data_IF_105547940862
#
_entry.id   IF_105547940862
#
_cell.length_a   1.000
_cell.length_b   1.000
_cell.length_c   1.000
_cell.angle_alpha   90.00
_cell.angle_beta   90.00
_cell.angle_gamma   90.00
#
_symmetry.space_group_name_H-M   'P 1'
#
loop_
_entity.id
_entity.type
_entity.pdbx_description
1 polymer ?
#
# COMPACT_ATOMS: atom_id res chain seq x y z
N UNK A 1 1.84 30.93 -10.43
CA UNK A 1 0.78 29.60 -10.99
C UNK A 1 0.51 29.14 -9.69
N UNK A 2 -1.11 29.26 -9.22
CA UNK A 2 -1.87 28.29 -8.34
C UNK A 2 -1.52 27.14 -8.71
N UNK A 3 -1.15 26.17 -7.82
CA UNK A 3 -1.43 24.90 -7.85
C UNK A 3 -2.19 24.53 -7.64
N UNK A 4 -2.43 22.71 -8.91
CA UNK A 4 -3.40 22.57 -8.51
C UNK A 4 -4.05 21.59 -7.20
N UNK A 5 -5.26 21.85 -7.06
CA UNK A 5 -5.53 20.74 -5.73
C UNK A 5 -5.95 19.06 -6.09
N UNK A 6 -5.56 18.72 -4.76
CA UNK A 6 -5.75 17.36 -4.78
C UNK A 6 -7.01 17.11 -6.08
N UNK A 7 -8.04 17.40 -5.86
CA UNK A 7 -9.30 16.96 -6.06
C UNK A 7 -9.32 17.53 -7.99
N UNK A 8 -8.65 18.41 -8.40
CA UNK A 8 -8.43 18.78 -9.78
C UNK A 8 -6.96 17.61 -10.38
N UNK A 9 -6.29 17.22 -9.58
CA UNK A 9 -5.33 16.10 -9.64
C UNK A 9 -6.21 14.93 -10.20
N UNK A 10 -6.97 14.60 -8.80
CA UNK A 10 -7.96 13.30 -9.52
C UNK A 10 -8.86 13.50 -10.74
N UNK A 11 -9.23 14.63 -10.74
CA UNK A 11 -9.91 14.39 -11.62
C UNK A 11 -9.09 14.47 -12.96
N UNK A 12 -8.05 15.35 -13.07
CA UNK A 12 -7.35 15.24 -14.90
C UNK A 12 -6.89 13.65 -14.34
N UNK A 13 -6.21 12.81 -13.87
CA UNK A 13 -6.17 11.55 -13.90
C UNK A 13 -7.14 10.49 -14.12
N UNK A 14 -8.28 11.20 -13.53
CA UNK A 14 -9.95 10.02 -13.96
C UNK A 14 -10.25 10.15 -15.30
N UNK A 15 -9.83 11.72 -16.03
CA UNK A 15 -10.49 11.56 -17.09
C UNK A 15 -9.21 11.03 -18.46
N UNK A 16 -8.22 10.68 -17.76
CA UNK A 16 -7.19 9.56 -18.48
C UNK A 16 -7.79 8.21 -18.44
N UNK A 17 -8.64 7.72 -17.93
CA UNK A 17 -9.10 6.12 -17.28
C UNK A 17 -9.97 6.00 -18.73
N UNK A 18 -10.09 4.93 -19.56
CA UNK A 18 -11.05 4.58 -20.28
C UNK A 18 -12.58 4.73 -20.36
N UNK A 19 -13.06 5.15 -20.93
CA UNK A 19 -14.65 5.86 -21.07
C UNK A 19 -15.57 4.05 -20.09
N UNK A 20 -15.25 2.73 -20.29
CA UNK A 20 -16.21 1.66 -20.04
C UNK A 20 -15.32 2.01 -18.40
N UNK A 21 -14.41 1.96 -17.98
CA UNK A 21 -14.59 2.15 -16.55
C UNK A 21 -14.54 3.71 -16.08
N UNK A 22 -15.04 4.96 -15.65
CA UNK A 22 -15.78 5.87 -16.01
C UNK A 22 -16.77 5.42 -15.56
N UNK A 23 -17.60 5.01 -16.61
CA UNK A 23 -19.59 4.60 -16.82
C UNK A 23 -19.64 3.58 -15.75
N UNK A 24 -18.51 2.43 -15.67
CA UNK A 24 -19.32 1.66 -14.57
C UNK A 24 -18.81 2.23 -13.17
N UNK A 25 -17.83 3.10 -13.00
CA UNK A 25 -17.84 3.55 -11.62
C UNK A 25 -18.88 4.66 -11.05
N UNK A 26 -19.30 5.39 -12.41
CA UNK A 26 -20.18 6.24 -12.23
C UNK A 26 -21.64 5.99 -12.17
N UNK A 27 -21.83 4.87 -12.62
CA UNK A 27 -23.06 3.94 -12.55
C UNK A 27 -23.16 2.97 -11.25
N UNK A 28 -22.19 3.12 -10.58
CA UNK A 28 -22.32 2.38 -9.04
C UNK A 28 -22.93 2.99 -8.05
N UNK A 29 -23.39 4.27 -8.22
CA UNK A 29 -24.13 4.66 -7.15
C UNK A 29 -25.06 5.73 -7.75
N UNK A 30 -25.30 6.17 -9.09
CA UNK A 30 -26.30 6.55 -9.66
C UNK A 30 -26.73 5.79 -11.30
N UNK A 31 -27.96 6.15 -11.53
CA UNK A 31 -28.79 5.70 -12.80
C UNK A 31 -28.13 6.24 -13.62
N UNK A 32 -27.99 6.06 -14.82
CA UNK A 32 -27.79 6.51 -16.13
C UNK A 32 -28.56 7.95 -16.45
N UNK A 33 -30.18 7.68 -16.41
CA UNK A 33 -30.73 9.04 -15.92
C UNK A 33 -30.14 9.69 -15.08
N UNK A 34 -30.02 9.74 -13.57
CA UNK A 34 -29.95 10.45 -13.28
C UNK A 34 -28.29 11.49 -13.77
N UNK A 35 -27.83 10.67 -14.14
CA UNK A 35 -26.32 11.29 -14.63
C UNK A 35 -26.62 12.40 -15.83
N UNK A 36 -27.96 11.38 -17.13
CA UNK A 36 -28.33 12.67 -18.08
C UNK A 36 -28.72 13.78 -17.58
N UNK A 37 -29.53 14.10 -16.08
CA UNK A 37 -30.03 15.16 -15.81
C UNK A 37 -29.23 15.91 -14.96
N UNK A 38 -27.86 15.35 -14.31
CA UNK A 38 -27.13 15.97 -13.77
C UNK A 38 -26.11 17.05 -14.84
N UNK A 39 -25.79 16.32 -16.11
CA UNK A 39 -25.33 17.03 -17.56
C UNK A 39 -26.21 18.24 -17.96
N UNK A 40 -27.58 17.41 -18.21
CA UNK A 40 -28.34 18.69 -18.37
C UNK A 40 -28.38 20.11 -18.07
N UNK A 41 -28.13 20.06 -16.40
CA UNK A 41 -28.09 21.05 -15.05
C UNK A 41 -26.30 21.57 -15.09
N UNK A 42 -25.47 20.78 -15.29
CA UNK A 42 -24.58 21.04 -15.06
C UNK A 42 -23.31 22.31 -16.56
N UNK A 43 -22.77 23.36 -16.00
CA UNK A 43 -21.72 23.86 -16.32
C UNK A 43 -20.37 23.64 -16.44
N UNK A 44 -19.54 23.37 -17.84
CA UNK A 44 -18.20 23.20 -17.41
C UNK A 44 -17.71 24.08 -17.87
N UNK A 45 -16.42 24.39 -17.23
CA UNK A 45 -15.65 25.83 -18.11
C UNK A 45 -14.18 25.48 -19.36
N UNK A 46 -14.33 25.85 -20.18
CA UNK A 46 -12.78 25.38 -21.19
C UNK A 46 -12.17 25.65 -21.00
N UNK A 47 -10.76 25.33 -21.69
CA UNK A 47 -9.39 25.89 -21.54
C UNK A 47 -9.17 27.67 -21.68
N UNK A 48 -10.22 28.16 -22.18
CA UNK A 48 -10.58 29.63 -22.67
C UNK A 48 -10.82 30.40 -21.61
N UNK A 49 -11.61 29.31 -20.51
CA UNK A 49 -12.27 30.56 -19.71
C UNK A 49 -14.18 30.48 -20.12
N UNK A 50 -14.28 29.36 -20.86
CA UNK A 50 -15.68 30.15 -21.35
C UNK A 50 -16.64 29.01 -20.79
N UNK A 51 -18.11 29.25 -20.60
CA UNK A 51 -18.86 28.49 -19.98
C UNK A 51 -19.32 27.95 -20.68
N UNK A 52 -19.37 26.41 -21.02
CA UNK A 52 -20.24 25.45 -21.79
C UNK A 52 -20.64 24.51 -21.23
N UNK A 53 -22.48 23.77 -20.76
CA UNK A 53 -23.16 22.98 -21.19
C UNK A 53 -22.23 21.39 -20.99
N UNK A 54 -22.38 20.97 -19.61
CA UNK A 54 -21.63 19.71 -19.68
C UNK A 54 -22.25 18.70 -20.14
N UNK A 55 -21.36 17.69 -21.05
CA UNK A 55 -21.89 16.60 -21.51
C UNK A 55 -21.27 15.19 -20.38
N UNK A 56 -22.30 14.20 -20.72
CA UNK A 56 -22.65 13.33 -19.98
C UNK A 56 -21.36 12.54 -19.93
N UNK A 57 -20.01 12.38 -20.60
CA UNK A 57 -18.50 12.37 -20.00
C UNK A 57 -17.67 13.19 -19.34
N UNK A 58 -18.32 14.24 -19.19
CA UNK A 58 -17.69 15.11 -17.97
C UNK A 58 -18.16 15.36 -16.45
N UNK A 59 -19.55 14.61 -16.64
CA UNK A 59 -20.31 14.45 -15.16
C UNK A 59 -19.83 12.98 -14.88
N UNK A 60 -19.38 12.14 -15.89
CA UNK A 60 -18.90 10.51 -15.48
C UNK A 60 -17.44 11.08 -15.01
N UNK A 61 -17.09 11.49 -15.45
CA UNK A 61 -15.26 12.29 -14.98
C UNK A 61 -15.08 12.17 -13.71
N UNK A 62 -16.52 13.42 -13.38
CA UNK A 62 -16.59 14.45 -11.66
C UNK A 62 -16.99 12.97 -10.90
N UNK A 63 -18.03 12.61 -11.12
CA UNK A 63 -18.42 11.32 -10.66
C UNK A 63 -17.58 10.14 -10.32
N UNK A 64 -16.64 9.44 -10.99
CA UNK A 64 -16.09 8.37 -11.08
C UNK A 64 -14.49 9.26 -10.15
N UNK A 65 -14.66 10.60 -10.34
CA UNK A 65 -13.05 10.56 -9.59
C UNK A 65 -13.60 11.11 -8.42
N UNK A 66 -14.69 11.60 -7.96
CA UNK A 66 -15.48 11.45 -6.77
C UNK A 66 -15.26 10.21 -5.62
N UNK A 67 -15.22 8.93 -6.29
CA UNK A 67 -15.59 7.77 -5.85
C UNK A 67 -13.97 6.74 -5.83
N UNK A 68 -13.03 7.74 -6.24
CA UNK A 68 -11.51 7.39 -6.49
C UNK A 68 -10.76 7.82 -4.95
N UNK A 69 -10.76 6.95 -4.23
CA UNK A 69 -9.96 7.33 -2.87
C UNK A 69 -8.69 6.11 -2.49
N UNK A 70 -7.91 6.71 -1.88
CA UNK A 70 -6.16 5.95 -1.47
C UNK A 70 -7.03 5.34 -0.67
N UNK A 71 -5.94 3.88 -0.40
CA UNK A 71 -6.21 2.98 0.32
C UNK A 71 -6.68 3.28 1.91
N UNK A 72 -5.81 4.45 2.81
CA UNK A 72 -6.20 4.84 4.04
C UNK A 72 -7.44 5.58 4.38
N UNK A 73 -7.93 6.30 3.57
CA UNK A 73 -9.41 6.92 2.91
C UNK A 73 -10.31 5.93 3.46
N UNK A 74 -10.62 4.60 2.46
CA UNK A 74 -11.12 3.52 2.46
C UNK A 74 -11.25 2.68 3.55
N UNK A 75 -10.28 2.85 3.98
CA UNK A 75 -9.94 2.03 5.44
C UNK A 75 -10.82 2.70 6.38
N UNK A 76 -10.89 4.02 6.61
CA UNK A 76 -11.40 5.17 7.43
C UNK A 76 -13.45 4.93 7.16
N UNK A 77 -13.27 4.69 6.13
CA UNK A 77 -15.20 4.62 5.80
C UNK A 77 -15.44 3.32 6.26
N UNK A 78 -14.37 2.39 6.56
CA UNK A 78 -14.65 1.08 6.95
C UNK A 78 -14.84 0.22 6.06
N UNK A 79 -14.20 0.38 4.77
CA UNK A 79 -14.12 -0.68 3.85
C UNK A 79 -12.62 -0.62 3.47
N UNK A 80 -12.36 -2.04 2.48
CA UNK A 80 -11.07 -2.62 2.72
C UNK A 80 -11.31 -2.93 0.74
N UNK A 81 -9.95 -2.78 0.40
CA UNK A 81 -9.39 -3.07 -1.25
C UNK A 81 -9.63 -4.74 -0.79
N UNK A 82 -10.27 -5.32 -2.44
CA UNK A 82 -10.55 -6.53 -2.52
C UNK A 82 -8.94 -6.92 -2.63
N UNK A 83 -9.06 -8.72 -2.33
CA UNK A 83 -7.43 -9.01 -2.69
C UNK A 83 -7.56 -9.56 -3.96
N UNK A 84 -6.22 -8.94 -4.39
CA UNK A 84 -5.37 -9.08 -5.59
C UNK A 84 -5.73 -7.70 -6.63
N UNK A 85 -6.79 -6.69 -6.41
CA UNK A 85 -7.02 -5.68 -7.09
C UNK A 85 -5.69 -4.96 -6.75
N UNK A 86 -5.53 -4.21 -8.10
CA UNK A 86 -4.30 -2.99 -7.99
C UNK A 86 -5.27 -1.70 -8.35
N UNK A 87 -4.39 -1.13 -7.87
CA UNK A 87 -4.88 0.43 -8.30
C UNK A 87 -5.19 0.92 -9.33
N UNK A 88 -5.89 1.85 -9.57
CA UNK A 88 -6.54 2.35 -10.97
C UNK A 88 -5.80 3.57 -11.41
N UNK A 89 -5.43 4.42 -10.52
CA UNK A 89 -4.65 5.06 -10.83
C UNK A 89 -3.46 5.87 -9.82
N UNK A 90 -2.34 6.00 -10.46
CA UNK A 90 -1.01 6.29 -9.42
C UNK A 90 -0.66 8.07 -9.80
N UNK A 91 -0.63 8.65 -8.92
CA UNK A 91 -0.59 10.06 -8.87
C UNK A 91 0.46 10.67 -7.93
N UNK A 92 0.88 11.98 -7.57
CA UNK A 92 1.34 12.92 -6.73
C UNK A 92 0.05 13.57 -5.55
N UNK A 93 -0.22 13.50 -4.76
CA UNK A 93 -1.28 13.79 -3.97
C UNK A 93 -0.50 14.83 -3.31
N UNK A 94 -0.99 16.09 -2.83
CA UNK A 94 -0.50 16.78 -1.44
C UNK A 94 -1.02 16.16 -0.17
N UNK A 95 0.07 16.17 0.74
CA UNK A 95 -0.35 15.80 2.09
C UNK A 95 0.34 17.22 3.30
N UNK A 96 -0.40 17.42 4.05
CA UNK A 96 0.14 18.19 4.75
C UNK A 96 0.56 17.51 5.91
N UNK A 97 2.14 17.66 6.68
CA UNK A 97 2.57 17.49 7.80
C UNK A 97 3.52 18.90 8.48
N UNK A 98 3.20 18.52 9.70
CA UNK A 98 4.52 19.69 11.13
C UNK A 98 5.13 18.96 11.14
N UNK A 99 5.70 18.02 10.60
CA UNK A 99 7.14 17.16 10.75
C UNK A 99 8.40 17.84 10.58
N UNK A 100 9.24 18.16 10.92
CA UNK A 100 10.74 19.14 10.12
C UNK A 100 11.15 18.40 9.42
N UNK A 101 11.56 19.33 8.03
CA UNK A 101 11.95 18.28 6.86
C UNK A 101 13.65 17.67 7.54
N UNK A 102 14.38 16.09 6.38
CA UNK A 102 15.30 15.96 7.34
C UNK A 102 16.73 17.21 7.66
N UNK A 103 16.50 17.99 6.27
CA UNK A 103 17.79 18.92 7.02
C UNK A 103 17.47 19.50 8.08
N UNK A 104 16.19 19.98 8.14
CA UNK A 104 15.85 20.96 9.65
C UNK A 104 16.59 20.49 10.34
N UNK A 105 15.94 19.02 10.83
CA UNK A 105 16.18 17.74 11.61
C UNK A 105 18.02 17.84 12.29
N UNK A 106 18.35 17.68 11.15
CA UNK A 106 19.99 17.49 10.99
C UNK A 106 20.84 18.70 11.80
N UNK A 107 20.29 19.76 10.88
CA UNK A 107 20.59 21.12 11.69
C UNK A 107 20.42 21.55 13.15
N UNK A 108 19.22 20.83 13.37
CA UNK A 108 19.05 20.82 14.91
C UNK A 108 19.74 20.17 15.58
N UNK A 109 19.82 19.16 15.17
CA UNK A 109 20.74 17.81 15.89
C UNK A 109 22.27 18.73 15.95
N UNK A 110 22.90 19.00 15.58
CA UNK A 110 24.13 19.95 15.13
C UNK A 110 24.22 20.92 16.45
N UNK A 111 23.27 21.45 16.01
CA UNK A 111 22.39 22.30 17.27
C UNK A 111 22.98 22.17 18.62
N UNK A 112 22.48 20.66 18.88
CA UNK A 112 22.12 20.24 20.33
C UNK A 112 20.55 20.56 20.76
N UNK A 113 19.49 20.94 19.69
CA UNK A 113 18.32 21.04 19.83
C UNK A 113 17.53 20.14 19.16
N UNK A 114 16.10 20.44 19.75
CA UNK A 114 14.67 19.13 19.27
C UNK A 114 14.56 20.46 18.13
N UNK A 115 14.07 19.72 17.00
CA UNK A 115 13.73 20.42 15.86
C UNK A 115 12.16 20.83 15.58
N UNK A 116 12.10 22.35 15.67
CA UNK A 116 10.60 22.65 15.81
C UNK A 116 9.38 22.09 14.53
N UNK A 117 8.60 22.03 15.11
CA UNK A 117 7.59 21.92 13.79
C UNK A 117 7.60 22.72 12.59
N UNK A 118 7.71 22.31 11.70
CA UNK A 118 7.53 23.25 10.44
C UNK A 118 6.19 22.97 9.65
N UNK A 119 5.08 23.30 9.59
CA UNK A 119 3.76 23.09 8.84
C UNK A 119 4.13 23.35 7.47
N UNK A 120 4.03 22.45 6.82
CA UNK A 120 4.33 22.14 5.10
C UNK A 120 3.39 21.32 4.25
N UNK A 121 3.36 21.23 3.10
CA UNK A 121 2.67 20.73 1.86
C UNK A 121 4.27 19.87 1.18
N UNK A 122 3.78 18.54 1.16
CA UNK A 122 5.14 17.82 0.12
C UNK A 122 3.75 16.96 -0.97
N UNK A 123 4.16 16.61 -1.86
CA UNK A 123 4.15 15.72 -2.75
C UNK A 123 4.08 14.38 -2.19
N UNK A 124 2.75 13.54 -2.24
CA UNK A 124 3.43 11.54 -1.92
C UNK A 124 3.03 11.12 -3.05
N UNK A 125 3.56 10.48 -3.33
CA UNK A 125 2.97 9.02 -4.62
C UNK A 125 1.95 8.34 -3.63
N UNK A 126 0.77 8.35 -4.00
CA UNK A 126 -0.78 8.07 -3.96
C UNK A 126 -1.29 7.08 -5.28
N UNK A 127 -1.87 5.69 -4.54
CA UNK A 127 -2.63 4.84 -5.27
C UNK A 127 -4.09 5.05 -5.25
N UNK A 128 -4.58 4.64 -6.18
CA UNK A 128 -6.21 4.81 -6.08
C UNK A 128 -7.02 3.81 -6.67
N UNK A 129 -8.01 3.87 -5.52
CA UNK A 129 -9.05 2.82 -5.63
C UNK A 129 -10.33 3.29 -5.69
N UNK A 130 -11.25 2.18 -6.99
CA UNK A 130 -12.60 3.02 -6.74
C UNK A 130 -13.31 1.94 -6.30
N UNK A 131 -14.67 2.29 -6.02
CA UNK A 131 -15.38 2.21 -5.07
C UNK A 131 -15.93 0.73 -5.39
N UNK A 132 -15.69 0.27 -7.10
CA UNK A 132 -16.16 -1.13 -7.27
C UNK A 132 -14.87 -2.12 -6.96
N UNK A 133 -13.71 -1.49 -6.63
CA UNK A 133 -12.47 -2.41 -5.97
C UNK A 133 -12.50 -2.83 -4.87
N UNK A 134 -13.40 -2.19 -4.18
CA UNK A 134 -13.49 -2.44 -1.85
C UNK A 134 -14.56 -2.83 -1.89
N UNK A 135 -14.86 -3.91 -0.41
CA UNK A 135 -16.09 -3.87 -0.01
C UNK A 135 -15.78 -3.72 1.58
N UNK A 136 -16.89 -3.55 2.21
CA UNK A 136 -17.42 -3.50 3.58
C UNK A 136 -16.43 -4.35 4.09
N UNK A 137 -15.01 -3.63 4.76
CA UNK A 137 -14.33 -4.39 5.86
C UNK A 137 -15.16 -4.91 6.54
N UNK A 138 -15.10 -6.82 6.80
CA UNK A 138 -15.78 -7.18 7.93
C UNK A 138 -15.50 -6.93 8.95
N UNK A 139 -15.78 -6.63 10.04
CA UNK A 139 -15.03 -6.29 11.39
C UNK A 139 -14.09 -7.04 11.64
N UNK A 140 -13.06 -6.43 11.59
CA UNK A 140 -12.23 -7.64 12.16
C UNK A 140 -12.43 -7.88 13.24
N UNK A 141 -12.82 -9.55 13.71
CA UNK A 141 -13.96 -10.13 14.45
C UNK A 141 -12.86 -9.74 15.78
N UNK A 142 -13.82 -9.17 16.87
CA UNK A 142 -12.87 -7.98 17.70
C UNK A 142 -11.53 -8.85 18.36
N UNK A 143 -10.55 -8.36 17.98
CA UNK A 143 -9.10 -8.78 17.66
C UNK A 143 -9.07 -9.59 18.74
N UNK A 144 -8.16 -10.84 18.15
CA UNK A 144 -7.83 -12.19 18.57
C UNK A 144 -7.37 -11.66 19.93
N UNK A 145 -7.03 -10.59 20.21
CA UNK A 145 -7.06 -9.88 21.80
C UNK A 145 -8.18 -8.97 21.66
N UNK A 146 -8.87 -9.09 22.34
CA UNK A 146 -10.49 -8.25 22.40
C UNK A 146 -9.63 -7.05 23.82
N UNK A 147 -9.08 -6.86 24.38
CA UNK A 147 -8.45 -5.75 24.99
C UNK A 147 -6.77 -5.61 25.45
N UNK A 148 -6.72 -4.37 25.79
CA UNK A 148 -5.11 -4.11 25.92
C UNK A 148 -4.55 -5.17 26.94
N UNK A 149 -4.92 -5.77 27.92
CA UNK A 149 -5.03 -6.75 29.09
C UNK A 149 -4.75 -8.00 27.84
N UNK A 150 -5.75 -8.62 27.40
CA UNK A 150 -5.17 -9.49 26.88
C UNK A 150 -4.68 -9.74 25.96
N UNK A 151 -3.65 -8.60 25.51
CA UNK A 151 -2.74 -8.29 24.78
C UNK A 151 -1.30 -8.35 25.82
N UNK A 152 -1.59 -7.81 26.67
CA UNK A 152 -0.27 -7.89 27.84
C UNK A 152 0.10 -9.64 28.20
N UNK A 153 -1.53 -10.29 28.96
CA UNK A 153 -1.40 -11.42 29.24
C UNK A 153 -0.67 -12.27 28.30
N UNK A 154 -1.17 -12.59 26.63
CA UNK A 154 -0.65 -13.27 25.41
C UNK A 154 1.01 -12.64 25.86
N UNK A 155 1.36 -11.69 25.70
CA UNK A 155 3.01 -11.38 25.61
C UNK A 155 3.46 -12.17 26.65
N UNK A 156 2.69 -11.98 28.04
CA UNK A 156 3.73 -12.74 29.11
C UNK A 156 3.68 -14.05 29.27
N UNK A 157 2.28 -14.69 28.34
CA UNK A 157 2.93 -16.32 28.25
C UNK A 157 3.66 -16.87 27.01
N UNK A 158 3.77 -15.55 25.88
CA UNK A 158 4.73 -16.06 25.20
C UNK A 158 6.43 -15.82 25.66
N UNK A 159 6.28 -14.78 26.19
CA UNK A 159 7.96 -14.81 26.97
C UNK A 159 7.82 -15.95 28.22
N UNK A 160 7.11 -16.12 28.56
CA UNK A 160 7.40 -17.40 29.87
C UNK A 160 7.55 -19.03 28.79
N UNK A 161 7.24 -18.64 27.72
CA UNK A 161 7.27 -20.39 27.22
C UNK A 161 8.53 -19.89 26.42
N UNK A 162 9.13 -18.63 26.08
CA UNK A 162 10.23 -18.50 25.20
C UNK A 162 11.93 -18.94 26.52
N UNK A 163 11.61 -18.50 27.39
CA UNK A 163 12.47 -18.69 28.72
C UNK A 163 12.41 -20.28 29.03
N UNK A 164 10.81 -20.77 29.10
CA UNK A 164 11.22 -22.40 29.61
C UNK A 164 11.61 -23.31 28.08
N UNK A 165 11.66 -22.70 26.99
CA UNK A 165 12.48 -22.99 26.22
C UNK A 165 13.81 -23.30 25.85
N UNK A 166 14.32 -21.73 26.14
CA UNK A 166 15.74 -21.74 26.37
C UNK A 166 16.30 -22.44 27.25
N UNK A 167 15.45 -22.49 28.77
CA UNK A 167 15.99 -23.57 30.21
C UNK A 167 16.37 -24.79 29.27
N UNK A 168 15.31 -25.03 28.47
CA UNK A 168 15.30 -26.57 27.95
C UNK A 168 16.61 -27.04 27.12
N UNK A 169 16.78 -26.24 26.10
CA UNK A 169 18.28 -25.76 25.07
C UNK A 169 19.40 -26.18 26.41
N UNK A 170 19.29 -25.37 27.06
CA UNK A 170 20.67 -25.19 28.25
C UNK A 170 20.57 -26.65 28.65
N UNK A 171 19.93 -27.33 29.31
CA UNK A 171 19.91 -28.09 29.88
C UNK A 171 20.11 -29.12 29.37
N UNK A 172 19.74 -29.42 27.63
CA UNK A 172 20.47 -30.84 27.00
C UNK A 172 21.43 -30.66 26.62
N UNK A 173 22.44 -29.64 26.42
CA UNK A 173 23.70 -28.81 26.30
C UNK A 173 24.41 -29.04 26.92
N UNK A 174 24.15 -29.97 28.30
CA UNK A 174 25.23 -30.50 29.67
C UNK A 174 24.81 -31.73 29.45
N UNK A 175 24.56 -32.84 28.61
CA UNK A 175 24.91 -34.22 28.56
C UNK A 175 26.19 -34.01 27.79
N UNK A 176 27.00 -34.56 28.89
CA UNK A 176 28.07 -35.08 27.36
C UNK A 176 27.96 -36.17 26.89
N UNK A 177 28.41 -35.79 25.24
CA UNK A 177 28.25 -36.98 24.36
C UNK A 177 29.11 -38.15 24.81
N UNK A 178 28.43 -39.35 24.75
CA UNK A 178 28.66 -40.66 24.37
C UNK A 178 30.07 -40.73 24.09
N UNK A 179 31.17 -40.93 23.87
CA UNK A 179 32.37 -41.40 23.99
C UNK A 179 32.41 -42.43 22.45
N UNK A 180 32.39 -42.00 21.41
CA UNK A 180 32.31 -43.17 20.47
C UNK A 180 33.93 -43.67 20.18
N UNK A 181 34.21 -45.08 20.84
CA UNK A 181 35.50 -45.10 20.80
C UNK A 181 35.37 -45.69 18.81
N UNK A 182 36.56 -45.38 18.76
CA UNK A 182 36.89 -45.39 17.32
C UNK A 182 36.76 -46.90 16.69
N UNK A 183 36.17 -47.15 15.91
CA UNK A 183 36.46 -48.58 15.14
C UNK A 183 36.10 -47.71 13.80
N UNK A 184 37.48 -48.03 13.72
CA UNK A 184 37.76 -48.43 11.82
C UNK A 184 37.27 -48.96 10.86
N UNK A 185 36.16 -47.76 10.33
CA UNK A 185 35.66 -48.43 9.24
C UNK A 185 36.18 -47.45 7.65
N UNK A 186 36.81 -48.79 7.34
CA UNK A 186 36.93 -48.40 5.68
C UNK A 186 36.20 -47.03 4.68
N UNK A 187 36.60 -46.08 4.32
CA UNK A 187 35.89 -45.18 4.00
C UNK A 187 35.64 -45.49 2.45
N UNK A 188 34.77 -45.91 1.56
CA UNK A 188 34.42 -45.85 0.67
C UNK A 188 34.64 -45.12 -0.85
N UNK A 189 35.47 -45.67 -1.52
CA UNK A 189 35.88 -44.68 -2.73
C UNK A 189 34.92 -43.45 -3.16
N UNK A 190 35.36 -42.55 -3.35
CA UNK A 190 34.89 -41.14 -3.97
C UNK A 190 34.22 -41.10 -5.33
N UNK A 191 33.25 -41.49 -5.68
CA UNK A 191 32.78 -41.67 -6.79
C UNK A 191 32.72 -39.73 -7.44
N UNK A 192 33.35 -40.05 -8.75
CA UNK A 192 33.70 -38.65 -9.03
C UNK A 192 32.54 -38.23 -10.28
N UNK A 193 32.10 -37.62 -9.55
CA UNK A 193 30.64 -36.88 -10.19
C UNK A 193 31.15 -35.55 -10.81
N UNK A 194 30.74 -35.65 -12.38
CA UNK A 194 31.26 -34.79 -13.50
C UNK A 194 30.46 -33.41 -13.50
N UNK A 195 30.76 -32.32 -13.70
CA UNK A 195 30.47 -30.87 -13.52
C UNK A 195 29.14 -30.90 -14.46
N UNK A 196 27.81 -30.34 -14.28
CA UNK A 196 27.17 -30.49 -15.11
C UNK A 196 27.54 -29.24 -15.83
N UNK A 197 26.95 -29.22 -17.03
CA UNK A 197 27.00 -27.86 -18.68
C UNK A 197 26.46 -26.50 -18.33
N UNK A 198 27.19 -25.49 -18.29
CA UNK A 198 27.00 -24.14 -17.72
C UNK A 198 26.17 -23.95 -19.02
N UNK A 199 25.13 -23.58 -19.41
CA UNK A 199 24.02 -22.60 -20.35
C UNK A 199 24.72 -21.41 -20.57
N UNK A 200 25.64 -21.28 -21.55
CA UNK A 200 25.55 -20.04 -22.15
C UNK A 200 24.94 -19.27 -22.49
N UNK A 201 24.55 -17.99 -22.15
CA UNK A 201 23.50 -16.61 -22.53
C UNK A 201 24.22 -16.12 -23.36
N UNK A 202 22.95 -16.21 -24.52
CA UNK A 202 23.11 -15.61 -25.99
C UNK A 202 22.91 -14.13 -25.77
N UNK A 203 23.68 -13.17 -26.58
CA UNK A 203 23.85 -11.93 -26.87
C UNK A 203 22.74 -11.67 -27.98
N UNK A 204 21.94 -10.44 -27.44
CA UNK A 204 21.31 -10.56 -28.62
C UNK A 204 21.93 -9.39 -29.47
N UNK A 205 21.87 -9.80 -31.04
CA UNK A 205 22.35 -8.69 -32.28
C UNK A 205 21.32 -7.45 -31.98
N UNK A 206 22.24 -6.69 -32.68
CA UNK A 206 21.98 -5.22 -33.07
C UNK A 206 20.98 -5.42 -34.38
N UNK A 207 20.18 -4.82 -35.02
CA UNK A 207 20.18 -4.38 -36.42
C UNK A 207 19.39 -3.18 -35.99
#
# INVERSE_FOLDING_TARGET
MKGMTNNQIIMNEAAKLDPATLHAIATAHHTPEQIAAMAANAVTTDENGDEQPATIADVEIILAAAELHTFDHWKKEGKSVKKGETHLIECYLWKYTTRPSKAQREAAEAEGKEAAPAPHFYPTKSHLFSCLQVHDAKQAPAGRFGSVAAIMEYNKKLAAERKAAKAAAEQTAITPAPIITEEHHELPELVHVDPLPTKKASKPAAT
#
